data_IF_485148977087
#
_entry.id   IF_485148977087
#
_cell.length_a   1.000
_cell.length_b   1.000
_cell.length_c   1.000
_cell.angle_alpha   90.00
_cell.angle_beta   90.00
_cell.angle_gamma   90.00
#
_symmetry.space_group_name_H-M   'P 1'
#
loop_
_entity.id
_entity.type
_entity.pdbx_description
1 polymer ?
#
# COMPACT_ATOMS: atom_id res chain seq x y z
N UNK A 1 -1.65 3.72 -8.05
CA UNK A 1 -0.53 3.70 -8.97
C UNK A 1 -0.96 2.83 -10.15
N UNK A 2 -0.72 3.31 -11.49
CA UNK A 2 -0.91 2.77 -12.17
C UNK A 2 -0.33 1.39 -12.94
N UNK A 3 -1.56 0.90 -13.26
CA UNK A 3 -1.52 -0.68 -13.43
C UNK A 3 -0.23 -1.46 -14.18
N UNK A 4 -0.02 -0.15 -15.30
CA UNK A 4 1.28 -0.80 -16.44
C UNK A 4 2.44 -1.64 -15.85
N UNK A 5 2.64 -1.10 -14.70
CA UNK A 5 3.72 -2.05 -13.95
C UNK A 5 3.79 -3.39 -13.31
N UNK A 6 2.12 -3.45 -13.12
CA UNK A 6 1.97 -4.67 -12.12
C UNK A 6 2.30 -5.72 -12.53
N UNK A 7 2.17 -6.04 -14.27
CA UNK A 7 2.65 -7.41 -15.07
C UNK A 7 4.08 -7.60 -15.22
N UNK A 8 4.97 -6.30 -15.46
CA UNK A 8 6.33 -6.47 -15.14
C UNK A 8 7.03 -7.46 -14.04
N UNK A 9 6.27 -7.50 -13.00
CA UNK A 9 7.03 -7.97 -12.04
C UNK A 9 6.06 -9.49 -11.51
N UNK A 10 5.73 -10.05 -12.76
CA UNK A 10 4.76 -11.07 -12.78
C UNK A 10 5.85 -12.14 -13.99
N UNK A 11 5.81 -13.20 -13.66
CA UNK A 11 6.64 -13.37 -14.84
C UNK A 11 5.59 -14.32 -16.34
N UNK A 12 6.10 -14.01 -17.82
CA UNK A 12 5.11 -13.70 -18.48
C UNK A 12 5.15 -15.54 -18.55
N UNK A 13 6.15 -16.58 -18.39
CA UNK A 13 5.76 -17.34 -18.57
C UNK A 13 4.75 -18.65 -18.02
N UNK A 14 4.96 -18.14 -16.44
CA UNK A 14 4.12 -19.16 -15.71
C UNK A 14 3.39 -18.21 -14.53
N UNK A 15 3.13 -17.11 -14.73
CA UNK A 15 2.51 -16.10 -14.10
C UNK A 15 2.63 -15.90 -12.88
N UNK A 16 4.01 -16.41 -12.28
CA UNK A 16 3.95 -16.42 -10.97
C UNK A 16 4.57 -15.22 -10.60
N UNK A 17 4.88 -14.95 -9.56
CA UNK A 17 5.51 -13.26 -9.12
C UNK A 17 6.97 -13.43 -9.18
N UNK A 18 7.79 -12.50 -9.59
CA UNK A 18 8.81 -12.39 -9.70
C UNK A 18 9.66 -12.11 -8.38
N UNK A 19 10.64 -12.38 -8.22
CA UNK A 19 11.58 -12.03 -6.33
C UNK A 19 13.05 -11.45 -7.19
N UNK A 20 12.98 -10.50 -6.92
CA UNK A 20 14.34 -10.02 -7.12
C UNK A 20 15.50 -10.55 -6.28
N UNK A 21 16.73 -10.60 -7.53
CA UNK A 21 18.09 -10.89 -6.72
C UNK A 21 18.95 -9.60 -6.43
N UNK A 22 18.87 -9.13 -7.41
CA UNK A 22 19.99 -7.44 -7.53
C UNK A 22 18.95 -6.65 -7.92
N UNK A 23 19.11 -5.22 -7.42
CA UNK A 23 18.41 -4.43 -7.90
C UNK A 23 19.42 -3.21 -7.81
N UNK A 24 20.22 -2.72 -8.44
CA UNK A 24 20.85 -1.48 -8.92
C UNK A 24 20.38 -0.33 -9.58
N UNK A 25 21.44 0.84 -9.31
CA UNK A 25 21.53 2.10 -10.00
C UNK A 25 22.35 2.41 -11.20
N UNK A 26 22.17 2.48 -12.79
CA UNK A 26 23.10 2.23 -13.37
C UNK A 26 23.09 3.72 -14.70
N UNK A 27 23.45 4.61 -14.44
CA UNK A 27 22.85 6.26 -15.35
C UNK A 27 21.79 6.34 -14.73
N UNK A 28 20.40 6.48 -15.83
CA UNK A 28 19.28 6.97 -15.51
C UNK A 28 18.58 5.34 -15.48
N UNK A 29 18.85 4.20 -15.39
CA UNK A 29 18.31 3.35 -15.20
C UNK A 29 17.75 2.39 -14.03
N UNK A 30 16.54 1.71 -13.39
CA UNK A 30 16.67 0.77 -12.49
C UNK A 30 17.53 -0.78 -12.73
N UNK A 31 18.56 -1.08 -13.10
CA UNK A 31 18.54 -2.68 -13.08
C UNK A 31 18.31 -4.00 -12.38
N UNK A 32 16.89 -4.43 -12.60
CA UNK A 32 16.82 -5.49 -11.26
C UNK A 32 16.82 -6.59 -12.59
N UNK A 33 17.36 -7.61 -11.73
CA UNK A 33 17.48 -9.25 -12.13
C UNK A 33 16.55 -9.94 -10.58
N UNK A 34 16.72 -10.97 -11.20
CA UNK A 34 15.98 -12.06 -10.16
C UNK A 34 15.40 -13.50 -10.92
N UNK A 35 14.57 -13.98 -10.04
CA UNK A 35 13.93 -15.13 -10.93
C UNK A 35 12.30 -15.18 -10.17
N UNK A 36 12.06 -15.75 -11.03
CA UNK A 36 10.35 -15.99 -10.36
C UNK A 36 10.51 -17.34 -9.69
N UNK A 37 9.14 -18.19 -9.08
CA UNK A 37 9.26 -19.02 -8.12
C UNK A 37 9.13 -20.12 -8.48
N UNK A 38 8.62 -20.30 -9.74
CA UNK A 38 9.28 -21.63 -10.75
C UNK A 38 10.35 -21.85 -11.79
N UNK A 39 11.58 -20.55 -10.80
CA UNK A 39 12.94 -20.72 -11.86
C UNK A 39 13.21 -19.38 -12.73
N UNK A 40 12.30 -18.73 -13.57
CA UNK A 40 12.87 -18.21 -14.76
C UNK A 40 13.34 -16.90 -14.32
N UNK A 41 14.67 -16.95 -14.96
CA UNK A 41 15.10 -15.82 -14.77
C UNK A 41 14.30 -14.79 -15.55
N UNK A 42 14.82 -13.41 -14.94
CA UNK A 42 14.34 -11.99 -15.30
C UNK A 42 15.64 -11.01 -15.55
N UNK A 43 15.71 -10.05 -16.35
CA UNK A 43 16.26 -8.66 -16.04
C UNK A 43 15.55 -7.39 -16.78
N UNK A 44 15.15 -6.23 -15.89
CA UNK A 44 14.13 -5.31 -16.21
C UNK A 44 15.35 -4.15 -16.74
N UNK A 45 14.99 -3.40 -17.18
CA UNK A 45 15.64 -1.58 -17.21
C UNK A 45 14.35 -1.19 -16.90
N UNK A 46 14.24 -0.55 -15.84
CA UNK A 46 13.36 0.53 -15.22
C UNK A 46 14.17 2.37 -15.27
N UNK A 47 13.32 3.01 -16.05
CA UNK A 47 13.48 4.33 -16.32
C UNK A 47 13.06 5.33 -14.87
N UNK A 48 14.28 5.66 -13.95
CA UNK A 48 14.37 6.39 -13.21
C UNK A 48 13.13 7.56 -13.16
N UNK A 49 13.53 8.48 -14.08
CA UNK A 49 12.14 9.28 -14.17
C UNK A 49 10.51 8.72 -13.82
N UNK A 50 10.52 7.46 -13.77
CA UNK A 50 9.02 6.84 -13.81
C UNK A 50 8.91 6.02 -12.67
N UNK A 51 9.83 6.52 -11.75
CA UNK A 51 9.89 5.51 -10.69
C UNK A 51 8.37 5.20 -9.63
N UNK A 52 8.10 6.38 -9.89
CA UNK A 52 6.56 6.32 -8.89
C UNK A 52 5.71 5.45 -9.32
N UNK A 53 5.69 4.51 -10.57
CA UNK A 53 5.07 4.02 -11.26
C UNK A 53 4.82 2.71 -10.74
N UNK A 54 6.51 2.19 -10.48
CA UNK A 54 7.10 1.00 -10.31
C UNK A 54 7.89 0.46 -9.28
N UNK A 55 8.05 1.44 -8.46
CA UNK A 55 8.83 1.47 -7.40
C UNK A 55 8.07 0.32 -6.47
N UNK A 56 6.86 0.84 -6.16
CA UNK A 56 6.02 0.15 -5.00
C UNK A 56 5.99 -1.50 -5.30
N UNK A 57 5.70 -1.60 -6.79
CA UNK A 57 5.98 -3.27 -7.54
C UNK A 57 7.36 -3.90 -6.63
N UNK A 58 8.43 -2.87 -7.06
CA UNK A 58 10.42 -3.34 -7.04
C UNK A 58 10.07 -3.82 -5.34
N UNK A 59 9.28 -2.91 -4.57
CA UNK A 59 9.71 -3.43 -3.26
C UNK A 59 8.94 -4.61 -2.43
N UNK A 60 7.49 -5.19 -3.30
CA UNK A 60 7.22 -6.34 -3.04
C UNK A 60 7.57 -7.45 -3.35
N UNK A 61 8.66 -7.52 -4.52
CA UNK A 61 9.18 -8.15 -5.77
C UNK A 61 10.78 -8.08 -4.61
N UNK A 62 11.41 -7.37 -4.55
CA UNK A 62 12.37 -7.15 -3.50
C UNK A 62 12.45 -8.06 -1.94
N UNK A 63 11.56 -7.78 -1.32
CA UNK A 63 11.10 -8.36 0.10
C UNK A 63 10.65 -9.43 0.09
N UNK A 64 10.34 -10.47 -0.68
CA UNK A 64 9.70 -11.23 -0.86
C UNK A 64 10.89 -12.56 -1.22
N UNK A 65 11.01 -13.71 -0.02
CA UNK A 65 11.86 -14.74 -0.53
C UNK A 65 10.80 -15.65 -1.85
N UNK A 66 11.85 -16.83 -2.07
CA UNK A 66 10.83 -18.20 -3.08
C UNK A 66 10.17 -19.03 -2.39
N UNK A 67 10.34 -18.67 -1.09
CA UNK A 67 9.23 -19.68 0.31
C UNK A 67 8.13 -18.58 0.37
N UNK A 68 8.11 -17.22 -0.05
CA UNK A 68 7.00 -16.39 0.42
C UNK A 68 7.23 -15.84 1.76
N UNK A 69 7.79 -16.27 2.31
CA UNK A 69 8.18 -15.52 3.62
C UNK A 69 9.02 -13.95 3.48
N UNK A 70 8.78 -12.98 4.43
CA UNK A 70 9.31 -11.98 4.00
C UNK A 70 11.14 -12.01 4.55
N UNK A 71 11.95 -11.44 3.52
CA UNK A 71 13.44 -11.19 3.89
C UNK A 71 13.39 -9.76 4.68
N UNK A 72 14.45 -10.39 5.35
CA UNK A 72 15.02 -9.55 6.64
C UNK A 72 16.05 -8.41 6.71
N UNK A 73 16.58 -7.60 6.75
CA UNK A 73 17.49 -6.84 6.56
C UNK A 73 18.94 -7.34 7.34
N UNK A 74 19.80 -7.78 6.72
CA UNK A 74 21.25 -8.60 7.52
C UNK A 74 22.30 -7.51 7.90
N UNK A 75 22.48 -6.87 6.72
CA UNK A 75 23.90 -6.08 6.90
C UNK A 75 23.80 -4.94 5.63
N UNK A 76 24.56 -3.94 5.68
CA UNK A 76 24.82 -2.88 4.41
C UNK A 76 26.13 -2.77 4.61
N UNK A 77 26.51 -2.95 3.48
CA UNK A 77 27.80 -3.21 2.63
C UNK A 77 28.52 -2.09 1.61
N UNK A 78 29.30 -1.44 2.76
CA UNK A 78 29.85 -0.19 2.32
C UNK A 78 31.26 -0.76 1.28
N UNK A 79 31.02 -0.13 0.08
CA UNK A 79 32.08 0.17 -0.86
C UNK A 79 32.68 0.95 -1.40
N UNK A 80 33.99 1.33 -2.14
CA UNK A 80 34.51 2.38 -2.19
C UNK A 80 33.63 2.95 -3.43
N UNK A 81 32.80 2.94 -4.28
CA UNK A 81 32.18 3.57 -5.28
C UNK A 81 30.24 3.81 -4.72
N UNK A 82 29.58 2.57 -4.17
CA UNK A 82 28.15 1.74 -4.04
C UNK A 82 28.66 1.29 -2.45
N UNK A 83 27.26 1.62 -1.64
CA UNK A 83 26.78 1.14 -0.53
C UNK A 83 25.63 0.21 -1.10
N UNK A 84 25.23 -0.94 -0.63
CA UNK A 84 24.39 -1.82 -0.56
C UNK A 84 23.91 -2.66 0.68
N UNK A 85 22.39 -2.44 0.40
CA UNK A 85 21.80 -3.41 1.70
C UNK A 85 21.54 -4.89 0.90
N UNK A 86 22.04 -5.67 2.32
CA UNK A 86 21.98 -7.08 1.61
C UNK A 86 20.54 -7.75 2.73
N UNK A 87 19.34 -8.62 1.99
CA UNK A 87 18.17 -8.85 2.30
C UNK A 87 18.97 -9.93 2.69
N UNK A 88 18.34 -11.04 3.54
CA UNK A 88 18.37 -12.15 3.75
C UNK A 88 16.90 -13.06 4.28
N UNK A 89 16.53 -14.05 3.82
CA UNK A 89 15.80 -15.24 4.56
C UNK A 89 16.22 -15.84 5.28
N UNK A 90 15.00 -16.13 6.63
CA UNK A 90 15.43 -16.75 7.79
C UNK A 90 15.72 -17.66 7.51
N UNK A 91 14.82 -18.69 6.77
CA UNK A 91 14.42 -20.31 6.72
C UNK A 91 15.58 -20.67 5.14
N UNK A 92 15.76 -19.53 4.25
CA UNK A 92 16.68 -19.83 3.22
C UNK A 92 17.78 -19.23 3.15
N UNK A 93 19.13 -19.65 1.90
CA UNK A 93 20.33 -19.09 2.29
C UNK A 93 19.88 -17.86 0.83
N UNK A 94 18.78 -17.50 0.78
CA UNK A 94 18.72 -16.78 -0.25
C UNK A 94 18.75 -15.18 -0.05
N UNK A 95 19.52 -14.81 -0.48
CA UNK A 95 20.09 -13.25 -0.45
C UNK A 95 19.60 -12.77 -1.39
N UNK A 96 19.36 -10.73 -1.52
CA UNK A 96 18.55 -10.14 -2.45
C UNK A 96 19.34 -8.74 -1.65
N UNK A 97 20.25 -8.23 -2.97
CA UNK A 97 21.25 -6.94 -2.81
C UNK A 97 20.59 -5.92 -3.16
N UNK A 98 20.59 -4.67 -2.53
CA UNK A 98 19.75 -3.67 -3.16
C UNK A 98 20.98 -2.66 -3.28
N UNK A 99 21.07 -1.60 -4.27
CA UNK A 99 22.04 -0.46 -4.25
C UNK A 99 20.63 0.57 -3.01
N UNK A 100 21.82 1.30 -2.31
CA UNK A 100 21.29 2.15 -1.01
C UNK A 100 20.27 2.92 -1.51
N UNK A 101 20.63 3.97 -2.36
CA UNK A 101 19.75 4.95 -3.03
C UNK A 101 18.25 4.19 -3.52
N UNK A 102 18.33 3.16 -4.46
CA UNK A 102 16.69 2.71 -4.08
C UNK A 102 16.49 2.53 -3.00
N UNK A 103 16.74 1.44 -2.15
CA UNK A 103 16.42 1.54 -0.84
C UNK A 103 15.88 2.65 -0.08
N UNK A 104 16.55 4.16 -0.38
CA UNK A 104 15.78 5.32 0.49
C UNK A 104 15.26 5.60 -0.18
N UNK A 105 15.18 5.53 -1.48
CA UNK A 105 13.68 5.36 -2.36
C UNK A 105 12.53 4.76 -1.61
N UNK A 106 12.65 3.42 -1.93
CA UNK A 106 11.35 3.20 -1.45
C UNK A 106 10.71 3.18 0.16
N UNK A 107 11.89 3.85 0.95
CA UNK A 107 11.46 4.11 2.13
C UNK A 107 10.90 5.34 2.14
N UNK A 108 11.06 5.99 1.27
CA UNK A 108 10.34 7.25 1.19
C UNK A 108 8.86 7.47 0.43
N UNK A 109 9.20 6.36 -0.20
CA UNK A 109 7.69 5.85 -1.01
C UNK A 109 6.24 5.52 0.24
N UNK A 110 7.09 4.61 0.76
CA UNK A 110 6.51 4.07 1.94
C UNK A 110 5.67 5.24 3.19
N UNK A 111 6.95 6.05 3.69
CA UNK A 111 6.50 7.24 4.23
C UNK A 111 5.23 8.09 4.08
N UNK A 112 5.45 8.27 2.54
CA UNK A 112 4.36 9.31 1.83
C UNK A 112 3.55 8.60 1.57
N UNK A 113 2.78 7.03 1.47
CA UNK A 113 2.29 6.01 1.22
C UNK A 113 1.25 6.41 2.89
N UNK A 114 2.10 6.22 3.88
CA UNK A 114 1.55 6.45 5.21
C UNK A 114 0.85 7.46 5.62
N UNK A 115 1.23 8.76 5.08
CA UNK A 115 0.91 9.70 5.34
C UNK A 115 -0.31 10.28 4.67
N UNK A 116 -0.20 9.46 3.66
CA UNK A 116 -1.71 9.74 2.49
C UNK A 116 -3.00 8.67 3.25
N UNK A 117 -2.28 7.95 3.74
CA UNK A 117 -3.25 7.08 4.17
C UNK A 117 -3.77 7.78 5.52
N UNK A 118 -3.03 8.42 6.75
CA UNK A 118 -3.11 8.78 7.85
C UNK A 118 -4.22 10.18 7.56
N UNK A 119 -4.16 11.15 6.57
CA UNK A 119 -4.88 11.85 6.12
C UNK A 119 -6.15 11.60 5.36
N UNK A 120 -6.34 10.10 5.46
CA UNK A 120 -7.84 9.71 4.99
C UNK A 120 -8.28 8.91 6.15
N UNK A 121 -7.92 8.67 7.08
CA UNK A 121 -9.20 8.63 8.08
C UNK A 121 -10.12 9.30 7.81
N UNK A 122 -11.72 8.16 7.51
CA UNK A 122 -12.82 8.77 7.63
C UNK A 122 -13.22 9.22 9.02
N UNK A 123 -13.57 10.62 9.13
CA UNK A 123 -14.12 10.64 10.49
C UNK A 123 -15.13 10.10 11.73
N UNK A 124 -14.32 9.28 12.43
CA UNK A 124 -15.33 8.79 12.99
C UNK A 124 -16.10 9.22 13.71
N UNK A 125 -17.33 9.02 13.26
CA UNK A 125 -18.36 9.70 13.54
C UNK A 125 -19.11 8.49 14.60
N UNK A 126 -18.54 9.36 16.00
CA UNK A 126 -18.93 9.24 17.15
C UNK A 126 -20.95 8.34 16.96
N UNK A 127 -20.77 7.10 17.04
CA UNK A 127 -22.17 6.69 17.53
C UNK A 127 -22.77 7.37 18.99
N UNK A 128 -23.73 8.09 18.70
CA UNK A 128 -24.71 8.83 19.67
C UNK A 128 -24.88 8.11 20.91
N UNK A 129 -24.42 7.78 21.60
CA UNK A 129 -25.08 6.99 22.78
C UNK A 129 -26.34 6.78 22.54
N UNK A 130 -26.72 6.30 22.89
CA UNK A 130 -28.64 5.47 22.68
C UNK A 130 -29.47 6.77 24.17
N UNK A 131 -29.99 7.03 23.75
CA UNK A 131 -30.65 7.75 24.78
C UNK A 131 -31.13 6.73 26.26
N UNK A 132 -30.79 6.87 27.21
CA UNK A 132 -31.58 5.96 28.35
C UNK A 132 -32.60 6.04 28.97
N UNK A 133 -33.08 4.92 29.00
CA UNK A 133 -35.20 5.23 28.91
C UNK A 133 -35.41 5.91 30.18
N UNK A 134 -35.80 6.85 29.69
CA UNK A 134 -36.90 7.92 30.37
C UNK A 134 -38.17 6.73 31.31
N UNK A 135 -38.68 7.01 32.48
CA UNK A 135 -39.67 6.26 33.05
C UNK A 135 -40.67 7.25 32.68
N UNK A 136 -41.88 6.65 32.50
CA UNK A 136 -43.28 7.33 32.73
C UNK A 136 -43.35 8.67 33.71
N UNK A 137 -43.65 9.63 33.22
CA UNK A 137 -44.84 10.50 33.87
C UNK A 137 -45.79 10.78 33.05
N UNK A 138 -47.19 10.11 34.18
CA UNK A 138 -48.20 10.38 33.48
C UNK A 138 -49.24 11.78 33.65
N UNK A 139 -49.37 12.52 32.62
CA UNK A 139 -50.31 13.55 33.03
C UNK A 139 -51.05 13.75 31.96
N UNK A 140 -52.67 13.86 32.33
CA UNK A 140 -53.44 13.73 31.66
C UNK A 140 -53.95 14.83 30.74
N UNK A 141 -54.00 14.60 29.59
CA UNK A 141 -54.56 15.56 28.28
C UNK A 141 -56.11 15.59 28.77
N UNK A 142 -56.45 16.88 28.74
CA UNK A 142 -57.95 17.29 28.71
C UNK A 142 -58.14 17.23 26.84
N UNK A 143 -59.39 16.83 26.53
CA UNK A 143 -59.54 16.82 25.06
C UNK A 143 -60.45 18.48 25.15
N UNK A 144 -60.69 18.77 23.46
CA UNK A 144 -61.37 19.60 22.44
C UNK A 144 -60.72 20.73 21.89
N UNK A 145 -60.81 21.15 20.89
CA UNK A 145 -62.20 20.50 19.81
C UNK A 145 -61.37 20.99 18.64
N UNK A 146 -61.43 20.65 17.36
CA UNK A 146 -61.61 21.17 16.00
C UNK A 146 -62.31 22.13 15.57
N UNK A 147 -61.20 23.68 15.17
CA UNK A 147 -62.07 24.03 14.01
C UNK A 147 -62.13 23.95 12.59
N UNK A 148 -63.28 23.94 12.10
CA UNK A 148 -63.66 23.98 10.47
C UNK A 148 -62.97 23.86 9.60
N UNK A 149 -62.42 24.17 8.34
CA UNK A 149 -61.72 24.62 7.30
C UNK A 149 -62.28 25.62 6.41
N UNK A 150 -61.44 27.30 6.63
CA UNK A 150 -62.62 28.38 5.56
C UNK A 150 -62.03 28.51 4.18
N UNK A 151 -63.55 28.06 3.70
CA UNK A 151 -63.10 28.39 2.25
C UNK A 151 -62.73 29.45 1.30
N UNK A 152 -61.78 29.10 0.36
CA UNK A 152 -61.52 30.85 -0.33
C UNK A 152 -62.72 31.26 -1.20
N UNK A 153 -63.05 32.50 -1.66
CA UNK A 153 -63.99 33.38 -2.41
C UNK A 153 -62.70 34.06 -3.29
N UNK A 154 -62.87 33.93 -4.35
CA UNK A 154 -62.35 34.52 -5.31
C UNK A 154 -63.22 35.69 -5.61
N UNK A 155 -62.90 37.25 -5.46
CA UNK A 155 -62.87 38.34 -6.74
C UNK A 155 -63.03 39.76 -5.65
#
# INVERSE_FOLDING_TARGET
MSEEYKDVFICVKCRNPRVTKLARIVKNNALITGKCLKGHSFNLKLPIEQEHKWIGYLRESVYKCRCGMPLEEHKVKVGKKKTQLILKCTKHKQVTTIDTLLWNTMAADRETQKTLEQKYEPPTFKTAKEPEKYEKNIVKTKKKEVPEPQKWQPT
#
